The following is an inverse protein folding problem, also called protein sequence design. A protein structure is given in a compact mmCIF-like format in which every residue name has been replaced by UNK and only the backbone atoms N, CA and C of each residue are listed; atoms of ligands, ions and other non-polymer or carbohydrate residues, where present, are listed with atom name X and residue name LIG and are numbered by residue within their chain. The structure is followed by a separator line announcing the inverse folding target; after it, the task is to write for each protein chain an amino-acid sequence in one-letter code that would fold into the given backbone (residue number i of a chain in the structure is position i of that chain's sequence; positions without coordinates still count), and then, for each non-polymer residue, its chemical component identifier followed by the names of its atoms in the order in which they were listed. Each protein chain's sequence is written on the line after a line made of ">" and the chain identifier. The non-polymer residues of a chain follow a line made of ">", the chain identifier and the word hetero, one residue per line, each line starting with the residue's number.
data_IF_479696393918
#
_entry.id   IF_479696393918
#
_cell.length_a   1.000
_cell.length_b   1.000
_cell.length_c   1.000
_cell.angle_alpha   90.00
_cell.angle_beta   90.00
_cell.angle_gamma   90.00
#
_symmetry.space_group_name_H-M   'P 1'
#
loop_
_entity.id
_entity.type
_entity.pdbx_description
1 polymer ?
#
# COMPACT_ATOMS: atom_id res chain seq x y z
N UNK A 1 29.21 -37.28 60.40
CA UNK A 1 28.54 -37.28 58.93
C UNK A 1 27.90 -35.66 58.31
N UNK A 2 28.72 -34.89 57.79
CA UNK A 2 27.93 -33.47 57.32
C UNK A 2 28.03 -33.53 55.81
N UNK A 3 26.45 -32.99 56.27
CA UNK A 3 25.84 -32.79 54.52
C UNK A 3 26.03 -31.25 54.22
N UNK A 4 26.96 -30.98 53.37
CA UNK A 4 27.12 -29.35 52.93
C UNK A 4 26.25 -29.14 51.75
N UNK A 5 25.19 -28.45 52.37
CA UNK A 5 24.20 -28.18 50.90
C UNK A 5 25.17 -26.98 49.90
N UNK A 6 25.08 -27.12 48.81
CA UNK A 6 25.39 -26.64 47.58
C UNK A 6 24.04 -25.60 47.44
N UNK A 7 24.33 -24.44 47.68
CA UNK A 7 23.07 -23.45 47.06
C UNK A 7 23.62 -22.95 45.79
N UNK A 8 23.15 -23.28 44.39
CA UNK A 8 23.45 -22.69 43.43
C UNK A 8 23.10 -21.36 43.18
N UNK A 9 23.57 -20.66 43.00
CA UNK A 9 23.38 -18.58 42.89
C UNK A 9 23.37 -18.72 41.25
N UNK A 10 21.75 -18.55 40.99
CA UNK A 10 21.25 -18.21 39.62
C UNK A 10 21.77 -16.89 39.42
N UNK A 11 22.73 -16.37 38.68
CA UNK A 11 22.98 -15.22 38.48
C UNK A 11 22.07 -14.61 37.57
N UNK A 12 21.07 -13.98 37.70
CA UNK A 12 20.28 -13.55 36.74
C UNK A 12 21.37 -11.98 35.78
N UNK A 13 21.77 -12.85 34.61
CA UNK A 13 21.74 -12.03 33.51
C UNK A 13 20.58 -10.81 33.12
N UNK A 14 20.75 -9.95 33.89
CA UNK A 14 20.02 -8.55 33.04
C UNK A 14 20.80 -8.37 31.75
N UNK A 15 20.40 -8.87 31.02
CA UNK A 15 20.54 -8.19 29.10
C UNK A 15 19.83 -7.08 29.09
N UNK A 16 19.65 -5.99 29.76
CA UNK A 16 20.19 -4.91 29.69
C UNK A 16 20.34 -4.95 28.26
N UNK A 17 20.73 -5.07 26.98
CA UNK A 17 20.94 -4.47 25.51
C UNK A 17 19.99 -3.17 25.41
N UNK A 18 21.15 -2.17 24.88
CA UNK A 18 20.03 -1.15 24.69
C UNK A 18 19.52 -1.21 23.34
N UNK A 19 18.13 -1.09 23.16
CA UNK A 19 17.53 -0.81 21.94
C UNK A 19 17.31 0.03 21.56
N UNK A 20 18.18 -0.31 20.38
CA UNK A 20 18.61 1.02 19.63
C UNK A 20 17.81 0.86 18.45
N UNK A 21 16.58 2.34 18.44
CA UNK A 21 15.87 2.57 17.50
C UNK A 21 16.53 2.28 16.68
N UNK A 22 15.26 1.25 15.78
CA UNK A 22 15.71 1.21 14.37
C UNK A 22 14.87 2.32 13.40
N UNK A 23 15.84 3.47 12.96
CA UNK A 23 15.00 4.65 12.31
C UNK A 23 14.41 3.64 11.13
N UNK A 24 13.29 3.83 10.64
CA UNK A 24 12.82 3.32 9.24
C UNK A 24 12.88 4.11 8.58
N UNK A 25 13.87 4.66 7.56
CA UNK A 25 13.40 5.32 6.57
C UNK A 25 12.56 5.32 5.45
N UNK A 26 11.62 6.14 5.09
CA UNK A 26 10.80 6.25 4.17
C UNK A 26 11.46 6.50 2.37
N UNK A 27 11.16 5.54 1.95
CA UNK A 27 11.67 5.60 0.51
C UNK A 27 11.21 6.84 -0.16
N UNK A 28 11.75 7.88 -0.11
CA UNK A 28 10.75 8.97 -1.11
C UNK A 28 10.36 8.91 -2.55
N UNK A 29 10.80 7.25 -3.35
CA UNK A 29 10.20 7.31 -4.88
C UNK A 29 9.32 6.17 -4.58
N UNK A 30 9.47 5.83 -3.51
CA UNK A 30 8.28 4.66 -2.90
C UNK A 30 6.89 5.67 -2.43
N UNK A 31 6.99 6.14 -1.50
CA UNK A 31 6.22 7.32 -0.83
C UNK A 31 5.37 8.49 -2.37
N UNK A 32 6.33 8.98 -3.51
CA UNK A 32 5.78 9.22 -4.13
C UNK A 32 5.08 8.76 -5.27
N UNK A 33 5.32 7.74 -5.71
CA UNK A 33 4.57 6.49 -6.21
C UNK A 33 3.13 6.08 -5.71
N UNK A 34 3.24 6.14 -4.24
CA UNK A 34 1.93 6.03 -3.94
C UNK A 34 1.33 6.81 -3.80
N UNK A 35 1.59 8.40 -3.53
CA UNK A 35 1.00 9.25 -4.16
C UNK A 35 0.10 9.81 -5.21
N UNK A 36 1.17 9.56 -5.86
CA UNK A 36 0.68 9.40 -7.79
C UNK A 36 -0.26 8.91 -7.79
N UNK A 37 -0.06 7.06 -6.98
CA UNK A 37 -1.24 6.37 -7.78
C UNK A 37 -2.98 6.79 -6.88
N UNK A 38 -2.60 7.56 -6.18
CA UNK A 38 -3.74 8.23 -4.99
C UNK A 38 -4.34 9.45 -5.96
N UNK A 39 -3.87 10.34 -6.43
CA UNK A 39 -4.12 10.97 -7.12
C UNK A 39 -4.64 10.51 -8.61
N UNK A 40 -4.29 9.93 -9.21
CA UNK A 40 -4.73 9.43 -10.38
C UNK A 40 -5.97 8.67 -10.72
N UNK A 41 -5.93 7.68 -9.26
CA UNK A 41 -7.28 6.75 -9.00
C UNK A 41 -8.02 7.32 -8.45
N UNK A 42 -8.11 8.32 -7.02
CA UNK A 42 -8.78 9.02 -6.07
C UNK A 42 -9.13 10.05 -5.82
N UNK A 43 -8.40 10.94 -6.98
CA UNK A 43 -8.01 12.57 -6.31
C UNK A 43 -9.32 13.18 -5.86
N UNK A 44 -10.26 12.42 -6.97
CA UNK A 44 -11.36 13.19 -6.56
C UNK A 44 -12.57 12.77 -5.69
N UNK A 45 -11.82 11.80 -4.81
CA UNK A 45 -12.77 10.88 -3.55
C UNK A 45 -12.71 11.50 -2.63
N UNK A 46 -13.30 11.52 -1.35
CA UNK A 46 -12.94 11.69 -0.09
C UNK A 46 -11.63 10.99 0.75
N UNK A 47 -11.57 11.24 1.78
CA UNK A 47 -10.09 11.32 2.26
C UNK A 47 -9.85 9.47 2.25
N UNK A 48 -11.56 8.72 2.58
CA UNK A 48 -11.37 7.47 3.03
C UNK A 48 -11.47 6.50 1.71
N UNK A 49 -11.71 7.33 0.40
CA UNK A 49 -11.57 6.80 -0.91
C UNK A 49 -10.21 7.05 -1.46
N UNK A 50 -9.26 7.55 -1.05
CA UNK A 50 -8.02 7.88 -1.27
C UNK A 50 -7.16 6.72 -0.16
N UNK A 51 -7.71 7.09 1.28
CA UNK A 51 -6.87 5.51 1.93
C UNK A 51 -6.96 4.58 1.55
N UNK A 52 -8.35 4.06 0.94
CA UNK A 52 -8.91 2.49 0.30
C UNK A 52 -7.83 2.42 -0.71
N UNK A 53 -7.90 3.19 -1.54
CA UNK A 53 -6.72 3.22 -3.34
C UNK A 53 -4.99 2.88 -2.28
N UNK A 54 -5.21 3.70 -1.26
CA UNK A 54 -3.55 3.34 -1.05
C UNK A 54 -3.28 2.34 0.10
N UNK A 55 -4.48 1.76 0.27
CA UNK A 55 -4.49 0.27 0.92
C UNK A 55 -4.47 -0.55 0.29
N UNK A 56 -5.13 -0.72 -0.79
CA UNK A 56 -5.10 -2.11 -1.89
C UNK A 56 -3.75 -2.15 -2.28
N UNK A 57 -2.96 -0.97 -2.65
CA UNK A 57 -1.76 -0.74 -3.18
C UNK A 57 -0.49 -1.24 -2.31
N UNK A 58 -0.68 -1.69 -0.92
CA UNK A 58 0.11 -1.82 -0.08
C UNK A 58 -0.35 -3.66 0.07
N UNK A 59 -1.60 -4.06 0.43
CA UNK A 59 -2.48 -5.28 0.09
C UNK A 59 -1.53 -6.09 -0.74
N UNK A 60 -1.29 -5.51 -1.87
CA UNK A 60 -0.72 -5.51 -3.26
C UNK A 60 1.11 -6.10 -3.06
N UNK A 61 1.60 -5.62 -2.39
CA UNK A 61 3.00 -5.44 -1.73
C UNK A 61 2.56 -6.12 -0.91
N UNK A 62 1.84 -6.80 0.06
CA UNK A 62 2.38 -7.91 1.12
C UNK A 62 1.85 -9.04 0.02
N UNK A 63 1.42 -8.92 -0.98
CA UNK A 63 1.17 -10.17 -1.41
C UNK A 63 2.03 -10.97 -2.35
N UNK A 64 2.42 -12.61 -2.46
CA UNK A 64 3.54 -12.81 -3.37
C UNK A 64 3.07 -13.06 -5.03
N UNK A 65 1.63 -12.65 -5.38
CA UNK A 65 1.16 -12.92 -6.81
C UNK A 65 1.30 -10.97 -6.96
N UNK A 66 1.92 -10.15 -6.67
CA UNK A 66 2.69 -8.78 -6.93
C UNK A 66 3.76 -8.79 -6.92
N UNK A 67 4.44 -7.49 -7.36
CA UNK A 67 5.31 -7.38 -7.21
C UNK A 67 5.58 -6.68 -5.41
N UNK A 68 7.31 -6.88 -4.93
CA UNK A 68 7.02 -6.08 -3.59
C UNK A 68 7.87 -5.14 -2.92
N UNK A 69 7.25 -4.12 -4.03
CA UNK A 69 7.38 -2.75 -3.83
C UNK A 69 6.40 -1.86 -4.48
N UNK A 70 5.85 -0.75 -3.95
CA UNK A 70 5.16 0.37 -3.99
C UNK A 70 5.29 0.48 -5.44
N UNK A 71 6.49 0.98 -6.22
CA UNK A 71 6.66 1.42 -7.52
C UNK A 71 6.52 0.32 -8.22
N UNK A 72 7.41 -1.01 -7.83
CA UNK A 72 6.72 -1.93 -9.03
C UNK A 72 4.97 -2.54 -8.60
N UNK A 73 4.04 -2.46 -7.75
CA UNK A 73 3.10 -2.15 -7.76
C UNK A 73 2.13 -1.66 -8.65
N UNK A 74 2.32 -0.37 -8.46
CA UNK A 74 1.88 0.90 -9.44
C UNK A 74 2.41 0.96 -10.99
N UNK A 75 3.62 0.43 -10.68
CA UNK A 75 3.92 0.32 -12.15
C UNK A 75 3.35 -0.82 -13.78
N UNK A 76 3.04 -1.66 -12.86
CA UNK A 76 3.09 -3.04 -13.03
C UNK A 76 1.85 -3.09 -14.33
N UNK A 77 2.30 -4.04 -15.19
CA UNK A 77 1.32 -3.89 -16.59
C UNK A 77 2.57 -4.89 -17.66
N UNK A 78 1.58 -5.53 -18.82
CA UNK A 78 2.04 -6.11 -19.82
C UNK A 78 3.00 -5.43 -20.45
N UNK A 79 4.06 -6.09 -21.12
CA UNK A 79 5.19 -5.70 -21.84
C UNK A 79 5.07 -6.13 -23.22
N UNK A 80 5.68 -5.08 -23.81
CA UNK A 80 6.24 -5.69 -25.39
C UNK A 80 7.53 -6.75 -24.77
N UNK A 81 8.26 -7.43 -26.01
CA UNK A 81 9.32 -7.62 -26.19
C UNK A 81 10.55 -7.11 -26.17
N UNK A 82 10.39 -5.36 -26.38
CA UNK A 82 11.34 -4.36 -26.45
C UNK A 82 11.50 -4.12 -24.89
N UNK A 83 10.56 -4.40 -24.17
CA UNK A 83 10.58 -4.34 -22.76
C UNK A 83 9.57 -2.63 -22.32
N UNK A 84 8.92 -2.33 -23.47
CA UNK A 84 7.69 -0.89 -23.38
C UNK A 84 6.55 -1.62 -23.06
N UNK A 85 6.09 -0.65 -22.19
CA UNK A 85 4.62 -1.13 -21.52
C UNK A 85 3.36 -1.26 -22.88
N UNK A 86 2.38 -2.16 -23.06
CA UNK A 86 1.76 -2.32 -23.41
C UNK A 86 0.29 -1.10 -22.96
N UNK A 87 -0.12 -0.34 -24.31
CA UNK A 87 -1.18 0.82 -23.45
C UNK A 87 -2.36 0.17 -23.31
N UNK A 88 -2.85 0.71 -22.33
CA UNK A 88 -4.04 -0.20 -21.49
C UNK A 88 -4.23 -1.41 -21.02
N UNK A 89 -2.96 -1.58 -20.37
CA UNK A 89 -2.38 -3.05 -20.27
C UNK A 89 -2.04 -2.90 -18.95
N UNK A 90 -1.75 -1.76 -18.18
CA UNK A 90 -1.62 -1.55 -16.80
C UNK A 90 -2.56 -2.32 -15.61
N UNK A 91 -2.25 -2.61 -14.01
CA UNK A 91 -3.28 -2.52 -13.15
C UNK A 91 -3.81 -1.45 -12.92
N UNK A 92 -2.88 -0.48 -12.55
CA UNK A 92 -3.26 0.90 -12.62
C UNK A 92 -3.56 1.89 -13.72
N UNK A 93 -4.98 2.11 -14.56
CA UNK A 93 -4.95 2.58 -15.68
C UNK A 93 -4.13 3.64 -16.58
N UNK A 94 -4.20 4.37 -15.51
CA UNK A 94 -3.45 5.90 -15.38
C UNK A 94 -2.00 5.82 -16.39
N UNK A 95 -1.13 4.80 -15.39
CA UNK A 95 0.10 5.00 -15.83
C UNK A 95 0.23 4.25 -17.51
N UNK A 96 0.10 3.67 -18.50
CA UNK A 96 -0.35 3.53 -19.63
C UNK A 96 -1.28 3.57 -20.69
N UNK A 97 -2.16 4.20 -20.07
CA UNK A 97 -3.07 5.22 -20.91
C UNK A 97 -2.58 6.22 -21.51
N UNK A 98 -1.61 6.34 -22.01
CA UNK A 98 -0.34 7.40 -23.43
C UNK A 98 -0.82 8.70 -22.95
N UNK A 99 -1.47 8.96 -21.78
CA UNK A 99 -1.45 10.85 -21.35
C UNK A 99 -0.03 10.57 -20.39
N UNK A 100 -0.23 11.55 -20.32
CA UNK A 100 1.37 12.50 -18.96
C UNK A 100 1.18 11.99 -17.91
N UNK A 101 1.74 11.12 -16.84
CA UNK A 101 2.04 10.94 -15.35
C UNK A 101 2.76 12.22 -14.58
N UNK A 102 3.20 13.31 -15.61
CA UNK A 102 3.78 14.44 -14.94
C UNK A 102 3.24 15.03 -13.65
N UNK A 103 3.10 15.25 -12.86
CA UNK A 103 2.80 16.29 -11.86
C UNK A 103 3.48 17.36 -12.14
N UNK A 104 2.67 18.22 -12.54
CA UNK A 104 3.00 19.68 -13.38
C UNK A 104 3.07 20.52 -12.10
N UNK A 105 3.46 21.72 -12.67
CA UNK A 105 3.19 23.11 -11.66
C UNK A 105 1.54 23.36 -10.88
N UNK A 106 0.63 22.96 -11.85
CA UNK A 106 -0.57 23.31 -11.60
C UNK A 106 -1.09 22.02 -10.67
N UNK A 107 -0.72 20.83 -11.16
CA UNK A 107 -1.35 19.62 -10.42
C UNK A 107 -0.61 19.62 -8.79
N UNK A 108 0.88 20.18 -8.39
CA UNK A 108 1.86 20.83 -7.21
C UNK A 108 0.75 21.50 -6.14
N UNK A 109 -0.43 22.22 -7.03
CA UNK A 109 -0.72 23.22 -6.26
C UNK A 109 -2.76 23.33 -5.64
N UNK A 110 -2.84 22.07 -6.17
CA UNK A 110 -4.21 21.32 -6.18
C UNK A 110 -4.31 21.05 -4.78
N UNK A 111 -5.16 20.97 -3.69
CA UNK A 111 -5.81 19.88 -2.67
C UNK A 111 -5.36 18.72 -2.82
N UNK A 112 -5.92 18.00 -3.61
CA UNK A 112 -6.27 16.61 -4.17
C UNK A 112 -4.64 16.48 -4.04
N UNK A 113 -3.79 16.72 -4.68
CA UNK A 113 -2.21 16.09 -4.79
C UNK A 113 -1.91 16.55 -2.70
N UNK A 114 -2.26 17.57 -2.51
CA UNK A 114 -1.82 17.50 -0.99
C UNK A 114 -2.29 16.95 -0.59
N UNK A 115 -3.26 16.06 -0.54
CA UNK A 115 -3.95 15.20 -0.03
C UNK A 115 -3.73 13.83 -0.09
N UNK A 116 -3.28 13.53 -1.29
CA UNK A 116 -2.80 12.61 -1.84
C UNK A 116 -0.96 12.16 -1.32
N UNK A 117 -0.20 13.08 -1.06
CA UNK A 117 1.09 13.39 -0.44
C UNK A 117 0.93 12.96 0.80
N UNK A 118 0.01 13.42 1.78
CA UNK A 118 -0.07 13.46 3.18
C UNK A 118 -0.76 12.09 3.35
N UNK A 119 -1.75 11.61 2.46
CA UNK A 119 -1.79 10.20 3.45
C UNK A 119 -1.59 9.23 2.47
N UNK A 120 -0.33 9.64 1.62
CA UNK A 120 0.56 8.41 0.93
C UNK A 120 1.19 8.35 2.23
N UNK A 121 2.44 9.75 3.25
CA UNK A 121 3.01 9.49 4.39
C UNK A 121 2.56 8.88 5.65
N UNK A 122 1.00 9.31 5.61
CA UNK A 122 0.63 8.99 6.91
C UNK A 122 0.15 7.28 6.60
N UNK A 123 -0.21 6.48 5.87
CA UNK A 123 -0.24 5.15 5.67
C UNK A 123 0.86 4.33 5.82
N UNK A 124 2.26 5.10 5.09
CA UNK A 124 3.36 4.74 4.95
C UNK A 124 3.73 4.35 7.07
N UNK A 125 4.09 5.81 7.00
CA UNK A 125 4.07 5.63 8.96
C UNK A 125 3.70 4.40 9.66
N UNK A 126 2.40 4.72 9.17
CA UNK A 126 1.44 2.58 9.72
C UNK A 126 2.18 1.96 9.21
N UNK A 127 2.30 1.74 7.93
CA UNK A 127 2.69 0.57 7.55
C UNK A 127 4.17 0.07 8.02
N UNK A 128 5.05 0.65 8.57
CA UNK A 128 6.14 0.98 9.04
C UNK A 128 6.14 0.87 9.86
N UNK A 129 4.96 0.42 10.89
CA UNK A 129 4.89 0.83 12.63
C UNK A 129 5.46 1.82 13.17
N UNK A 130 5.46 3.19 12.24
CA UNK A 130 5.97 4.52 12.53
C UNK A 130 4.88 5.13 13.61
N UNK A 131 3.57 4.74 13.41
CA UNK A 131 2.20 5.74 13.52
C UNK A 131 1.05 5.00 13.44
N UNK A 132 0.07 5.11 14.66
CA UNK A 132 -1.34 4.42 14.01
C UNK A 132 -2.13 5.74 14.19
N UNK A 133 -2.14 5.27 12.05
CA UNK A 133 -3.12 6.26 11.80
C UNK A 133 -4.50 5.64 11.21
N UNK A 134 -4.92 4.37 11.72
CA UNK A 134 -6.18 3.54 11.34
C UNK A 134 -6.35 3.71 9.86
N UNK A 135 -5.39 3.92 8.77
CA UNK A 135 -5.42 3.90 7.60
C UNK A 135 -5.62 2.23 6.53
N UNK A 136 -4.73 1.38 7.80
CA UNK A 136 -3.85 0.26 7.24
C UNK A 136 -5.57 -0.71 7.45
N UNK A 137 -5.99 -1.97 6.42
CA UNK A 137 -6.71 -2.69 6.79
C UNK A 137 -8.41 -2.08 6.19
N UNK A 138 -8.75 -0.95 6.14
CA UNK A 138 -9.91 -0.02 6.14
C UNK A 138 -10.78 -1.22 4.65
N UNK A 139 -9.83 -1.90 3.68
CA UNK A 139 -10.44 -2.63 2.69
C UNK A 139 -10.22 -4.15 2.85
N UNK A 140 -10.01 -4.19 4.79
CA UNK A 140 -9.74 -5.79 4.92
C UNK A 140 -9.29 -6.79 3.90
N UNK A 141 -7.66 -6.47 3.23
CA UNK A 141 -6.90 -6.56 2.63
C UNK A 141 -7.07 -6.97 1.36
N UNK A 142 -8.10 -6.37 0.69
CA UNK A 142 -8.82 -6.45 -0.65
C UNK A 142 -7.37 -5.79 -1.69
N UNK A 143 -7.15 -6.26 -2.68
CA UNK A 143 -6.22 -6.27 -4.29
C UNK A 143 -7.19 -6.01 -5.22
N UNK A 144 -8.82 -6.03 -4.81
CA UNK A 144 -9.02 -5.42 -6.43
C UNK A 144 -9.98 -4.16 -6.13
N UNK A 145 -9.97 -3.62 -6.53
CA UNK A 145 -11.45 -2.70 -6.84
C UNK A 145 -11.28 -2.30 -8.67
N UNK A 146 -12.49 -1.71 -8.38
CA UNK A 146 -13.68 -1.23 -9.96
C UNK A 146 -14.86 0.36 -9.45
N UNK A 147 -14.76 1.00 -9.82
CA UNK A 147 -15.58 2.39 -10.00
C UNK A 147 -17.00 1.60 -9.56
N UNK A 148 -18.42 2.07 -9.04
CA UNK A 148 -19.42 1.27 -8.48
C UNK A 148 -20.36 1.45 -10.21
N UNK A 149 -19.92 2.45 -10.72
CA UNK A 149 -20.63 2.37 -12.01
C UNK A 149 -20.02 1.83 -13.06
N UNK A 150 -19.45 0.74 -12.98
CA UNK A 150 -18.42 -0.07 -13.50
C UNK A 150 -18.40 -1.59 -13.60
N UNK A 151 -18.73 -2.48 -14.48
CA UNK A 151 -18.91 -4.28 -13.92
C UNK A 151 -17.89 -4.97 -14.75
N UNK A 152 -16.66 -5.33 -14.13
CA UNK A 152 -15.74 -5.68 -14.83
C UNK A 152 -16.35 -7.28 -14.87
N UNK A 153 -15.46 -8.19 -16.21
CA UNK A 153 -15.81 -9.94 -15.65
C UNK A 153 -15.65 -10.34 -14.77
N UNK A 154 -14.29 -10.10 -14.38
CA UNK A 154 -13.23 -10.80 -13.54
C UNK A 154 -13.95 -10.35 -12.19
N UNK A 155 -15.15 -10.01 -11.81
CA UNK A 155 -15.70 -9.90 -10.20
C UNK A 155 -16.85 -11.38 -10.39
N UNK A 156 -16.74 -12.07 -11.54
CA UNK A 156 -17.21 -13.49 -11.60
C UNK A 156 -16.68 -14.38 -11.40
N UNK A 157 -15.24 -14.45 -11.50
CA UNK A 157 -14.39 -15.22 -11.13
C UNK A 157 -14.40 -16.07 -10.09
N UNK A 158 -13.95 -17.26 -10.20
CA UNK A 158 -14.24 -18.16 -8.92
C UNK A 158 -13.21 -17.74 -8.18
N UNK A 159 -13.63 -17.22 -6.47
CA UNK A 159 -12.69 -17.01 -5.49
C UNK A 159 -12.94 -15.49 -5.18
N UNK A 160 -13.26 -14.58 -6.32
CA UNK A 160 -13.32 -13.20 -6.02
C UNK A 160 -14.52 -13.02 -5.15
N UNK A 161 -14.28 -12.23 -4.23
CA UNK A 161 -15.39 -11.70 -3.02
C UNK A 161 -14.95 -10.57 -2.97
N UNK A 162 -16.65 -10.02 -2.69
CA UNK A 162 -16.96 -7.85 -2.53
C UNK A 162 -16.88 -8.39 -0.92
N UNK A 163 -15.90 -7.17 -0.75
CA UNK A 163 -15.83 -6.75 0.78
C UNK A 163 -16.47 -5.57 1.29
N UNK A 164 -16.18 -4.74 0.26
CA UNK A 164 -16.81 -3.40 0.71
C UNK A 164 -16.94 -2.22 -0.43
N UNK A 165 -17.42 -1.25 0.23
CA UNK A 165 -17.92 -0.21 -0.66
C UNK A 165 -17.22 0.93 -0.17
N UNK A 166 -16.30 1.93 -0.47
CA UNK A 166 -16.13 2.85 0.10
C UNK A 166 -15.72 4.19 -1.27
N UNK A 167 -16.30 5.18 -1.02
CA UNK A 167 -17.02 6.44 -1.78
C UNK A 167 -17.37 5.64 -3.07
N UNK A 168 -17.08 5.77 -4.51
CA UNK A 168 -17.31 5.76 -5.62
C UNK A 168 -16.53 4.27 -5.60
N UNK A 169 -15.99 3.47 -4.94
CA UNK A 169 -14.95 1.92 -5.35
C UNK A 169 -15.90 0.87 -4.50
N UNK A 170 -15.88 -0.18 -5.59
CA UNK A 170 -16.00 -1.44 -5.06
C UNK A 170 -14.76 -2.17 -4.59
N UNK A 171 -14.79 -2.50 -3.11
CA UNK A 171 -13.22 -3.38 -3.25
C UNK A 171 -13.53 -5.17 -3.21
N UNK A 172 -12.35 -5.79 -3.20
CA UNK A 172 -12.50 -7.55 -3.71
C UNK A 172 -11.29 -7.95 -3.14
N UNK A 173 -11.69 -9.04 -2.41
CA UNK A 173 -10.61 -10.40 -1.70
C UNK A 173 -10.33 -11.47 -3.20
N UNK A 174 -9.62 -11.65 -3.40
CA UNK A 174 -9.08 -12.94 -4.23
C UNK A 174 -8.91 -14.02 -3.43
N UNK A 175 -9.59 -15.24 -3.30
CA UNK A 175 -9.66 -16.32 -1.32
C UNK A 175 -8.31 -17.10 -2.29
#
# INVERSE_FOLDING_TARGET
>A
MIIVGLTAYAESLDKTTPVVPVYVEIDVNEQHCLAQNIYFEAGNQSLDGMAAVADVTLNRVKSSRFPDTICGVVKQGLKHSSGAMKRNKCQFSWYCDGKSDFISRKIVLTEEWSNSKKIAEDILQEFYGMKDNNLIGITSESTHYHANYVVPVWIHDIGMKRITQIGSHIFYKFR
#
